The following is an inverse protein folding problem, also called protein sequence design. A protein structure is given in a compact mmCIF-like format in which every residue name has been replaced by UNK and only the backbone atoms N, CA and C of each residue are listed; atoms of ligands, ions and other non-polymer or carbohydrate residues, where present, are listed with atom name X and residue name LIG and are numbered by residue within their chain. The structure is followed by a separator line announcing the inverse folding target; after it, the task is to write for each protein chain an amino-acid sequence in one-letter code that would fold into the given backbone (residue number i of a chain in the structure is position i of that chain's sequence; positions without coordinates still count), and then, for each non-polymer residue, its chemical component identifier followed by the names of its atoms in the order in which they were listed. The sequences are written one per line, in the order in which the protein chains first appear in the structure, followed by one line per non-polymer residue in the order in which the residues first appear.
data_IF_068465501068
#
_entry.id   IF_068465501068
#
_cell.length_a   1.000
_cell.length_b   1.000
_cell.length_c   1.000
_cell.angle_alpha   90.00
_cell.angle_beta   90.00
_cell.angle_gamma   90.00
#
_symmetry.space_group_name_H-M   'P 1'
#
loop_
_entity.id
_entity.type
_entity.pdbx_description
1 polymer ?
#
# COMPACT_ATOMS: atom_id res chain seq x y z
N UNK A 1 8.97 8.45 -13.15
CA UNK A 1 7.67 8.38 -13.03
C UNK A 1 6.97 9.32 -12.55
N UNK A 2 5.61 10.24 -13.66
CA UNK A 2 4.90 10.87 -12.86
C UNK A 2 4.06 10.54 -12.07
N UNK A 3 3.69 8.96 -12.17
CA UNK A 3 2.31 8.03 -11.36
C UNK A 3 2.87 6.75 -10.89
N UNK A 4 2.93 5.99 -10.22
CA UNK A 4 2.68 5.03 -10.15
C UNK A 4 1.79 4.15 -9.27
N UNK A 5 1.54 2.85 -9.87
CA UNK A 5 0.45 1.89 -9.74
C UNK A 5 0.75 0.98 -9.15
N UNK A 6 1.02 0.30 -8.35
CA UNK A 6 1.02 -1.30 -7.48
C UNK A 6 0.46 -1.65 -6.60
N UNK A 7 0.52 -3.09 -6.87
CA UNK A 7 -0.26 -4.05 -5.54
C UNK A 7 0.53 -3.91 -4.69
N UNK A 8 -0.21 -4.76 -3.80
CA UNK A 8 0.84 -5.05 -2.19
C UNK A 8 -0.06 -6.44 -1.89
N UNK A 9 0.92 -7.11 -1.21
CA UNK A 9 0.35 -8.34 -0.70
C UNK A 9 0.11 -7.79 1.31
N UNK A 10 0.09 -6.99 1.76
CA UNK A 10 -0.03 -6.71 3.08
C UNK A 10 0.01 -5.24 2.95
N UNK A 11 -0.87 -4.86 3.81
CA UNK A 11 -1.36 -3.24 4.04
C UNK A 11 -1.84 -2.75 6.07
N UNK A 12 -0.65 -2.90 6.68
CA UNK A 12 -0.60 -2.71 7.76
C UNK A 12 -0.41 -1.17 8.26
N UNK A 13 -1.58 -0.57 9.06
CA UNK A 13 -1.03 1.11 9.22
C UNK A 13 0.39 1.62 10.06
N UNK A 14 0.55 0.08 10.64
CA UNK A 14 1.83 0.71 11.83
C UNK A 14 3.21 0.22 10.87
N UNK A 15 3.10 -1.25 10.16
CA UNK A 15 4.01 -1.31 9.64
C UNK A 15 4.24 -0.83 8.07
N UNK A 16 3.13 -0.89 7.41
CA UNK A 16 3.39 -0.23 6.16
C UNK A 16 3.10 -1.12 5.09
N UNK A 17 3.58 -0.98 4.01
CA UNK A 17 3.01 -2.36 3.11
C UNK A 17 4.37 -3.20 2.89
N UNK A 18 4.11 -4.23 2.52
CA UNK A 18 4.49 -5.42 2.52
C UNK A 18 4.42 -6.47 1.70
N UNK A 19 5.26 -7.24 0.90
CA UNK A 19 5.33 -8.21 0.37
C UNK A 19 6.14 -9.47 0.55
N UNK A 20 6.16 -10.80 0.31
CA UNK A 20 6.70 -11.66 0.98
C UNK A 20 8.30 -11.85 0.10
N UNK A 21 8.46 -11.28 -0.95
CA UNK A 21 9.30 -11.43 -1.99
C UNK A 21 10.45 -10.11 -1.91
N UNK A 22 11.91 -10.33 -1.59
CA UNK A 22 12.50 -9.16 -1.75
C UNK A 22 12.97 -8.33 -3.12
N UNK A 23 12.91 -9.27 -3.87
CA UNK A 23 13.28 -8.37 -5.21
C UNK A 23 12.20 -7.65 -5.80
N UNK A 24 11.11 -8.23 -5.63
CA UNK A 24 9.82 -7.51 -5.68
C UNK A 24 9.60 -6.06 -4.98
N UNK A 25 9.32 -6.07 -3.63
CA UNK A 25 10.18 -5.11 -2.48
C UNK A 25 10.95 -4.22 -2.95
N UNK A 26 11.96 -4.35 -3.61
CA UNK A 26 12.88 -3.70 -3.97
C UNK A 26 12.44 -2.53 -5.26
N UNK A 27 11.97 -3.57 -6.49
CA UNK A 27 11.33 -2.66 -7.29
C UNK A 27 10.05 -1.78 -7.17
N UNK A 28 9.10 -2.00 -5.90
CA UNK A 28 8.30 -1.45 -5.60
C UNK A 28 8.70 0.15 -4.84
N UNK A 29 9.63 -0.27 -4.27
CA UNK A 29 10.44 1.37 -3.48
C UNK A 29 11.18 1.76 -4.51
N UNK A 30 11.50 1.41 -5.46
CA UNK A 30 12.18 2.19 -6.47
C UNK A 30 11.29 2.96 -7.15
N UNK A 31 10.42 2.24 -7.39
CA UNK A 31 9.29 3.34 -8.66
C UNK A 31 8.48 4.16 -7.38
N UNK A 32 8.16 4.01 -6.19
CA UNK A 32 7.78 4.84 -5.26
C UNK A 32 8.49 6.31 -5.28
N UNK A 33 10.19 5.88 -5.18
CA UNK A 33 11.06 7.16 -4.61
C UNK A 33 11.21 7.95 -5.88
N UNK A 34 10.72 7.12 -7.25
CA UNK A 34 10.86 7.69 -8.27
C UNK A 34 9.69 8.41 -9.17
N UNK A 35 8.77 8.39 -8.08
CA UNK A 35 7.23 9.13 -8.64
C UNK A 35 6.89 10.30 -7.73
N UNK A 36 5.99 11.00 -8.52
CA UNK A 36 5.29 12.49 -7.99
C UNK A 36 4.41 12.19 -6.80
N UNK A 37 3.62 11.00 -7.42
CA UNK A 37 2.66 10.25 -6.67
C UNK A 37 2.78 8.77 -6.61
N UNK A 38 2.31 8.38 -5.53
CA UNK A 38 2.11 6.40 -5.37
C UNK A 38 0.84 6.03 -5.40
N UNK A 39 -0.08 5.24 -5.56
CA UNK A 39 -0.95 4.65 -5.90
C UNK A 39 -0.90 3.17 -5.65
N UNK A 40 -1.28 2.23 -4.17
CA UNK A 40 -0.96 1.34 -4.19
C UNK A 40 -2.57 0.73 -4.47
N UNK A 41 -2.81 -0.36 -4.99
CA UNK A 41 -4.29 -0.90 -4.93
C UNK A 41 -4.17 -2.35 -4.02
N UNK A 42 -5.30 -2.37 -3.08
CA UNK A 42 -5.15 -3.09 -2.37
C UNK A 42 -6.88 -3.54 -1.71
N UNK A 43 -6.31 -4.87 -2.22
CA UNK A 43 -7.76 -5.45 -2.04
C UNK A 43 -8.30 -5.71 -0.10
N UNK A 44 -9.53 -4.94 0.34
CA UNK A 44 -10.07 -5.12 1.28
C UNK A 44 -9.24 -6.38 2.31
N UNK A 45 -8.90 -7.67 2.05
CA UNK A 45 -8.57 -8.83 2.45
C UNK A 45 -7.26 -8.76 2.96
N UNK A 46 -6.16 -7.77 2.45
CA UNK A 46 -4.39 -7.11 2.75
C UNK A 46 -4.73 -6.37 3.31
N UNK A 47 -5.66 -5.87 4.31
CA UNK A 47 -5.51 -4.90 5.29
C UNK A 47 -4.62 -5.82 6.47
N UNK A 48 -4.14 -5.34 7.62
CA UNK A 48 -3.74 -6.04 8.39
C UNK A 48 -2.79 -7.50 8.47
N UNK A 49 -2.66 -7.23 7.19
CA UNK A 49 -2.10 -8.46 6.75
C UNK A 49 -0.21 -8.10 6.81
N UNK A 50 0.49 -8.91 7.29
CA UNK A 50 2.05 -8.19 7.26
C UNK A 50 2.58 -9.31 6.74
N UNK A 51 3.77 -9.31 5.69
CA UNK A 51 4.88 -10.04 4.88
C UNK A 51 5.69 -9.91 5.45
N UNK A 52 6.99 -10.80 5.06
CA UNK A 52 8.45 -10.37 5.53
C UNK A 52 9.48 -8.84 5.01
N UNK A 53 8.78 -8.57 3.80
CA UNK A 53 9.78 -7.60 3.50
C UNK A 53 8.64 -6.26 3.50
N UNK A 54 9.09 -5.68 3.70
CA UNK A 54 8.23 -4.35 3.67
C UNK A 54 8.93 -3.35 2.48
N UNK A 55 7.75 -2.33 2.01
CA UNK A 55 8.74 -1.41 0.79
C UNK A 55 8.25 -0.33 0.96
N UNK A 56 7.60 0.21 1.97
CA UNK A 56 7.24 1.10 2.14
C UNK A 56 6.35 1.64 3.36
N UNK A 57 6.43 3.32 4.15
CA UNK A 57 5.10 3.40 5.27
C UNK A 57 3.82 3.41 4.64
N UNK A 58 2.88 2.87 5.43
CA UNK A 58 1.77 3.25 4.97
C UNK A 58 1.17 4.61 4.58
N UNK A 59 1.40 5.72 4.77
CA UNK A 59 1.10 7.13 4.67
C UNK A 59 1.81 7.70 3.15
N UNK A 60 3.24 6.60 2.65
CA UNK A 60 3.66 6.70 1.72
C UNK A 60 2.78 7.17 0.19
N UNK A 61 1.73 6.00 0.27
CA UNK A 61 1.17 6.18 -1.29
C UNK A 61 -0.47 6.74 -0.96
N UNK A 62 -1.48 6.70 -1.34
CA UNK A 62 -2.91 6.89 -1.84
C UNK A 62 -3.15 5.44 -2.40
N UNK A 63 -3.78 5.00 -1.09
CA UNK A 63 -4.26 3.50 -1.44
C UNK A 63 -5.88 3.41 -2.02
N UNK A 64 -5.85 2.34 -2.76
CA UNK A 64 -7.30 2.34 -3.54
C UNK A 64 -7.60 0.78 -3.26
N UNK A 65 -9.10 0.75 -2.88
CA UNK A 65 -9.63 -0.59 -2.46
C UNK A 65 -11.07 -0.33 -2.38
N UNK A 66 -11.60 -1.80 -2.80
CA UNK A 66 -12.91 -1.72 -3.19
C UNK A 66 -13.88 -1.03 -1.71
N UNK A 67 -13.52 -1.20 -0.31
CA UNK A 67 -14.43 -1.20 0.66
C UNK A 67 -13.16 -0.99 1.93
N UNK A 68 -13.84 -0.42 2.86
CA UNK A 68 -12.88 -0.22 4.17
C UNK A 68 -13.51 -0.82 5.24
N UNK A 69 -12.02 -2.57 5.83
CA UNK A 69 -12.97 -3.68 6.52
C UNK A 69 -13.56 -3.08 7.79
N UNK A 70 -12.80 -2.19 8.55
CA UNK A 70 -13.12 -2.08 10.06
C UNK A 70 -12.65 -0.34 10.32
N UNK A 71 -13.17 -0.07 11.39
CA UNK A 71 -13.22 1.22 11.46
C UNK A 71 -11.95 2.13 12.21
N UNK A 72 -10.72 1.36 12.21
CA UNK A 72 -9.46 1.43 12.73
C UNK A 72 -8.92 2.49 11.47
N UNK A 73 -9.56 2.02 10.47
CA UNK A 73 -8.84 2.64 8.83
C UNK A 73 -9.53 3.69 8.94
N UNK A 74 -10.84 3.90 9.34
CA UNK A 74 -11.33 5.51 8.55
C UNK A 74 -10.53 6.54 8.60
N UNK A 75 -9.83 6.60 10.24
CA UNK A 75 -9.20 7.58 11.09
C UNK A 75 -7.50 8.13 9.77
N UNK A 76 -7.69 7.02 8.42
CA UNK A 76 -6.57 7.62 6.88
C UNK A 76 -7.01 8.06 6.81
N UNK A 77 -6.48 9.31 5.84
CA UNK A 77 -7.29 10.17 4.55
C UNK A 77 -6.82 9.59 3.07
N UNK A 78 -5.76 8.67 3.38
CA UNK A 78 -5.00 8.39 2.38
C UNK A 78 -5.50 7.14 1.78
N UNK A 79 -6.52 6.45 2.01
CA UNK A 79 -7.57 5.39 1.38
C UNK A 79 -8.80 5.98 0.81
N UNK A 80 -8.53 5.44 -0.11
CA UNK A 80 -9.80 5.93 -1.23
C UNK A 80 -10.35 4.96 -1.83
N UNK A 81 -11.74 4.56 -1.25
CA UNK A 81 -13.16 3.51 -1.66
C UNK A 81 -12.97 4.04 -3.52
N UNK A 82 -13.00 2.55 -3.87
CA UNK A 82 -13.15 2.62 -4.95
C UNK A 82 -14.52 1.77 -5.75
N UNK A 83 -15.33 2.36 -6.28
CA UNK A 83 -16.81 0.92 -6.57
C UNK A 83 -16.36 -0.37 -7.80
#
# INVERSE_FOLDING_TARGET
FTKSFMGTNGASPTIGFTTPEINEAKIKECAMVHSLKSYVLCDSTKFHQVNPVRFATFESAQILTEQIPDAVLKGHNNIIVVP
#
